data_IF_079930505789
#
_entry.id   IF_079930505789
#
_cell.length_a   1.000
_cell.length_b   1.000
_cell.length_c   1.000
_cell.angle_alpha   90.00
_cell.angle_beta   90.00
_cell.angle_gamma   90.00
#
_symmetry.space_group_name_H-M   'P 1'
#
loop_
_entity.id
_entity.type
_entity.pdbx_description
1 polymer ?
#
# COMPACT_ATOMS: atom_id res chain seq x y z
N UNK A 1 -17.73 -11.66 -3.61
CA UNK A 1 -18.00 -10.82 -2.79
C UNK A 1 -17.35 -9.62 -4.31
N UNK A 2 -18.54 -8.35 -4.39
CA UNK A 2 -17.91 -7.58 -5.34
C UNK A 2 -16.70 -6.36 -4.94
N UNK A 3 -16.52 -6.12 -6.33
CA UNK A 3 -15.27 -5.03 -6.43
C UNK A 3 -15.45 -3.67 -5.51
N UNK A 4 -16.88 -3.29 -5.08
CA UNK A 4 -16.87 -2.02 -4.37
C UNK A 4 -16.47 -2.68 -2.92
N UNK A 5 -17.23 -3.76 -2.35
CA UNK A 5 -16.83 -3.98 -1.22
C UNK A 5 -15.66 -4.66 -0.38
N UNK A 6 -14.68 -4.77 -1.69
CA UNK A 6 -13.25 -5.25 -1.76
C UNK A 6 -12.46 -3.69 -1.73
N UNK A 7 -13.04 -2.46 -2.22
CA UNK A 7 -12.45 -1.38 -2.15
C UNK A 7 -12.70 -0.71 -1.02
N UNK A 8 -13.57 -1.31 -0.60
CA UNK A 8 -14.41 0.07 0.75
C UNK A 8 -13.50 -0.79 1.96
N UNK A 9 -13.42 -1.79 2.12
CA UNK A 9 -12.40 -2.99 2.94
C UNK A 9 -10.87 -2.17 3.31
N UNK A 10 -10.74 -2.30 1.78
CA UNK A 10 -9.04 -2.11 1.37
C UNK A 10 -9.24 -0.28 2.27
N UNK A 11 -9.67 0.45 1.71
CA UNK A 11 -9.58 1.95 1.88
C UNK A 11 -10.15 1.94 3.79
N UNK A 12 -10.32 0.82 4.61
CA UNK A 12 -10.85 1.13 5.92
C UNK A 12 -9.26 0.91 6.65
N UNK A 13 -8.53 -0.12 6.14
CA UNK A 13 -7.52 -0.54 6.24
C UNK A 13 -6.32 0.53 5.97
N UNK A 14 -6.85 1.15 4.65
CA UNK A 14 -5.57 2.13 4.72
C UNK A 14 -5.53 3.04 5.29
N UNK A 15 -7.02 3.19 5.89
CA UNK A 15 -6.83 4.39 6.98
C UNK A 15 -7.44 4.44 8.40
N UNK A 16 -7.15 3.34 8.95
CA UNK A 16 -6.96 3.30 10.44
C UNK A 16 -5.97 2.47 11.20
N UNK A 17 -4.58 3.29 10.34
CA UNK A 17 -3.56 2.91 11.01
C UNK A 17 -3.28 4.03 11.96
N UNK A 18 -2.28 3.64 12.90
CA UNK A 18 -1.74 4.40 14.21
C UNK A 18 -0.75 5.21 13.56
N UNK A 19 -0.01 5.72 12.62
CA UNK A 19 0.97 5.87 11.91
C UNK A 19 0.18 7.39 10.98
N UNK A 20 0.06 8.52 11.13
CA UNK A 20 -0.39 9.08 10.53
C UNK A 20 -0.16 9.49 9.04
N UNK A 21 1.34 9.19 8.82
CA UNK A 21 1.79 9.81 7.56
C UNK A 21 1.62 7.99 7.07
N UNK A 22 1.23 7.08 7.77
CA UNK A 22 0.75 5.72 6.61
C UNK A 22 -0.35 6.05 5.99
N UNK A 23 -1.41 6.64 7.44
CA UNK A 23 -2.79 6.55 6.47
C UNK A 23 -2.77 7.98 5.17
N UNK A 24 -1.96 8.45 5.31
CA UNK A 24 -2.33 9.58 4.11
C UNK A 24 -1.35 9.02 2.66
N UNK A 25 -0.08 8.32 3.23
CA UNK A 25 0.47 8.06 2.15
C UNK A 25 -0.12 6.12 1.43
N UNK A 26 -0.95 5.78 1.92
CA UNK A 26 -1.67 4.63 1.48
C UNK A 26 -2.88 4.91 1.38
N UNK A 27 -4.22 6.04 1.71
CA UNK A 27 -4.75 6.34 1.21
C UNK A 27 -4.99 7.22 0.00
N UNK A 28 -3.89 8.10 -0.07
CA UNK A 28 -3.52 8.73 -1.15
C UNK A 28 -3.25 7.71 -2.91
N UNK A 29 -2.57 7.05 -2.54
CA UNK A 29 -1.97 6.08 -3.25
C UNK A 29 -3.73 5.03 -3.69
N UNK A 30 -4.16 4.44 -2.63
CA UNK A 30 -5.55 4.26 -3.38
C UNK A 30 -5.87 4.42 -4.25
N UNK A 31 -6.53 6.15 -3.65
CA UNK A 31 -7.77 6.76 -4.97
C UNK A 31 -6.84 7.09 -5.78
N UNK A 32 -5.68 7.66 -5.80
CA UNK A 32 -5.12 7.56 -7.24
C UNK A 32 -4.05 6.97 -8.22
N UNK A 33 -4.29 5.55 -7.82
CA UNK A 33 -2.97 4.79 -7.95
C UNK A 33 -3.33 3.50 -8.72
N UNK A 34 -4.73 3.12 -7.23
CA UNK A 34 -4.76 1.75 -7.16
C UNK A 34 -5.52 1.15 -8.78
N UNK A 35 -6.68 2.16 -9.10
CA UNK A 35 -6.93 1.49 -10.08
C UNK A 35 -6.10 1.46 -11.82
N UNK A 36 -5.09 1.55 -11.51
CA UNK A 36 -3.87 1.56 -12.65
C UNK A 36 -3.29 0.61 -11.92
N UNK A 37 -3.39 -0.13 -11.20
CA UNK A 37 -2.44 -1.72 -10.96
C UNK A 37 -2.46 -2.31 -11.83
N UNK A 38 -1.88 -3.24 -12.14
CA UNK A 38 -1.79 -4.87 -12.79
C UNK A 38 -2.45 -5.71 -11.51
N UNK A 39 -3.32 -6.74 -11.77
CA UNK A 39 -3.63 -7.92 -11.03
C UNK A 39 -2.92 -7.92 -10.36
N UNK A 40 -1.63 -8.79 -10.22
CA UNK A 40 -0.41 -9.33 -9.56
C UNK A 40 -0.27 -7.68 -8.35
N UNK A 41 0.13 -6.66 -9.14
CA UNK A 41 0.24 -5.66 -8.12
C UNK A 41 -0.58 -4.78 -7.30
N UNK A 42 -1.78 -5.51 -7.75
CA UNK A 42 -3.27 -5.03 -7.05
C UNK A 42 -3.00 -5.92 -5.77
N UNK A 43 -2.70 -7.34 -5.82
CA UNK A 43 -2.84 -8.48 -4.90
C UNK A 43 -1.36 -8.09 -4.09
N UNK A 44 -0.52 -7.34 -4.46
CA UNK A 44 0.54 -7.35 -3.52
C UNK A 44 0.24 -6.02 -3.00
N UNK A 45 -0.48 -5.07 -3.48
CA UNK A 45 -0.64 -3.95 -2.58
C UNK A 45 -1.82 -4.04 -1.37
N UNK A 46 -2.73 -5.07 -1.64
CA UNK A 46 -3.68 -5.55 -0.46
C UNK A 46 -2.34 -6.41 0.63
N UNK A 47 -1.55 -6.93 0.76
CA UNK A 47 -0.63 -7.64 1.35
C UNK A 47 -0.13 -6.74 2.04
N UNK A 48 0.76 -5.57 1.57
CA UNK A 48 1.26 -4.64 2.17
C UNK A 48 0.10 -3.78 2.85
N UNK A 49 -0.95 -3.31 2.33
CA UNK A 49 -2.09 -2.72 3.51
C UNK A 49 -2.43 -3.22 4.51
N UNK A 50 -2.45 -4.92 4.51
CA UNK A 50 -3.03 -5.87 5.39
C UNK A 50 -1.16 -5.92 6.35
N UNK A 51 -0.16 -5.35 6.25
CA UNK A 51 1.10 -5.24 7.60
C UNK A 51 0.83 -4.15 8.11
N UNK A 52 1.33 -4.70 9.43
CA UNK A 52 1.62 -3.84 10.94
C UNK A 52 2.53 -2.40 10.00
N UNK A 53 2.21 -1.30 10.63
CA UNK A 53 3.00 -0.35 10.89
C UNK A 53 4.30 -0.15 10.49
N UNK A 54 4.84 -1.23 11.80
CA UNK A 54 5.86 -1.23 12.37
C UNK A 54 6.69 -2.07 11.21
N UNK A 55 6.30 -2.79 10.61
CA UNK A 55 6.18 -3.92 9.01
C UNK A 55 6.80 -2.99 8.25
N UNK A 56 5.64 -2.19 7.64
CA UNK A 56 5.70 -1.86 6.36
C UNK A 56 6.44 -0.66 6.05
N UNK A 57 6.69 0.65 7.53
CA UNK A 57 7.41 1.47 7.23
C UNK A 57 8.63 1.30 6.57
N UNK A 58 9.49 0.34 7.73
CA UNK A 58 10.98 -0.08 6.67
C UNK A 58 10.89 -0.32 5.71
N UNK A 59 10.44 -1.05 5.08
CA UNK A 59 10.33 -1.49 3.53
C UNK A 59 10.18 0.25 2.94
N UNK A 60 9.31 1.03 2.84
CA UNK A 60 8.80 2.08 2.48
C UNK A 60 9.82 2.98 2.54
N UNK A 61 10.62 3.03 3.72
CA UNK A 61 11.81 4.02 4.06
C UNK A 61 13.20 3.28 3.55
N UNK A 62 13.36 1.87 2.91
CA UNK A 62 14.38 1.64 2.42
C UNK A 62 15.11 0.83 3.58
N UNK A 63 15.04 0.70 4.98
CA UNK A 63 15.49 0.22 5.44
C UNK A 63 15.16 -1.34 5.78
N UNK A 64 13.92 -2.22 4.71
CA UNK A 64 14.61 -3.25 4.47
C UNK A 64 14.25 -3.57 3.11
N UNK A 65 14.40 -4.74 2.92
CA UNK A 65 14.21 -4.92 1.51
C UNK A 65 12.88 -5.98 1.63
N UNK A 66 12.32 -5.91 0.48
CA UNK A 66 11.45 -6.75 -0.01
C UNK A 66 11.76 -8.00 -0.47
N UNK A 67 11.16 -8.83 -0.44
CA UNK A 67 11.33 -10.52 -1.01
C UNK A 67 10.94 -10.51 -2.21
N UNK A 68 9.49 -10.34 -2.57
CA UNK A 68 8.96 -10.10 -3.46
C UNK A 68 8.63 -9.26 -4.45
N UNK A 69 8.92 -9.74 -5.70
CA UNK A 69 8.91 -8.70 -6.89
C UNK A 69 8.52 -7.74 -7.03
N UNK A 70 6.63 -8.33 -6.96
CA UNK A 70 5.45 -7.94 -7.20
C UNK A 70 5.44 -6.64 -6.46
N UNK A 71 5.67 -6.85 -5.03
CA UNK A 71 5.99 -6.25 -3.58
C UNK A 71 6.85 -5.48 -3.59
N UNK A 72 7.78 -5.21 -4.53
CA UNK A 72 8.63 -4.53 -4.42
C UNK A 72 8.61 -3.50 -5.13
N UNK A 73 7.76 -3.79 -6.75
CA UNK A 73 7.68 -3.03 -7.26
C UNK A 73 6.74 -1.94 -6.53
N UNK A 74 5.78 -2.49 -5.87
CA UNK A 74 4.78 -1.44 -5.17
C UNK A 74 5.19 -0.61 -4.37
N UNK A 75 5.75 -1.36 -3.52
CA UNK A 75 6.62 -0.79 -2.37
C UNK A 75 7.60 1.16 -3.23
N UNK A 76 8.05 0.32 -4.31
CA UNK A 76 8.85 1.48 -5.00
C UNK A 76 7.60 2.18 -5.60
N UNK A 77 6.64 2.50 -5.82
CA UNK A 77 5.49 3.22 -6.43
C UNK A 77 5.40 4.26 -5.02
N UNK A 78 5.04 3.65 -3.95
CA UNK A 78 4.84 4.07 -2.65
C UNK A 78 5.83 5.31 -1.90
N UNK A 79 7.22 4.57 -2.29
CA UNK A 79 8.46 5.56 -2.14
C UNK A 79 8.23 6.65 -2.75
N UNK A 80 7.90 6.48 -4.38
CA UNK A 80 7.96 7.68 -5.47
C UNK A 80 6.57 9.01 -5.01
N UNK A 81 5.22 8.43 -4.30
CA UNK A 81 4.52 8.84 -3.84
C UNK A 81 4.78 9.72 -2.83
N UNK A 82 5.73 9.17 -1.65
CA UNK A 82 6.21 9.61 -0.35
C UNK A 82 6.88 11.32 -0.63
N UNK A 83 7.52 10.93 -1.39
CA UNK A 83 8.70 12.15 -1.83
C UNK A 83 8.09 13.06 -2.87
N UNK A 84 7.06 13.12 -3.20
CA UNK A 84 6.74 13.91 -3.94
C UNK A 84 5.85 14.88 -2.72
#
# INVERSE_FOLDING_TARGET
>A
MDAAEQLNRLRWRCTRRAMLEMDILLGGFLEKRYASLTPEQAAAFVVLADMEDQELWPLITGKRECADPAQEHVVAMLRDVRIK
#
